data_IF_783252156426
#
_entry.id   IF_783252156426
#
_cell.length_a   1.000
_cell.length_b   1.000
_cell.length_c   1.000
_cell.angle_alpha   90.00
_cell.angle_beta   90.00
_cell.angle_gamma   90.00
#
_symmetry.space_group_name_H-M   'P 1'
#
loop_
_entity.id
_entity.type
_entity.pdbx_description
1 polymer ?
#
# COMPACT_ATOMS: atom_id res chain seq x y z
N UNK A 1 21.98 -29.02 17.01
CA UNK A 1 21.86 -30.05 16.04
C UNK A 1 20.68 -30.60 16.40
N UNK A 2 20.00 -31.42 17.02
CA UNK A 2 18.82 -32.03 16.88
C UNK A 2 17.25 -31.46 17.11
N UNK A 3 17.34 -29.66 17.40
CA UNK A 3 16.55 -29.08 17.27
C UNK A 3 15.72 -28.78 15.89
N UNK A 4 17.04 -28.92 14.64
CA UNK A 4 16.49 -28.68 13.32
C UNK A 4 16.13 -29.82 12.78
N UNK A 5 16.94 -30.97 12.88
CA UNK A 5 16.18 -32.64 12.02
C UNK A 5 14.96 -32.58 12.87
N UNK A 6 14.51 -32.72 13.78
CA UNK A 6 13.17 -32.52 14.34
C UNK A 6 12.12 -31.96 13.62
N UNK A 7 12.51 -30.74 13.29
CA UNK A 7 11.11 -29.50 12.38
C UNK A 7 10.89 -30.59 10.96
N UNK A 8 12.03 -31.05 10.89
CA UNK A 8 11.83 -32.11 9.40
C UNK A 8 10.66 -33.07 9.84
N UNK A 9 10.04 -33.85 10.60
CA UNK A 9 9.51 -34.31 10.98
C UNK A 9 7.88 -34.08 11.65
N UNK A 10 8.10 -32.51 11.60
CA UNK A 10 6.69 -31.95 11.71
C UNK A 10 5.70 -31.60 10.40
N UNK A 11 4.69 -31.77 10.83
CA UNK A 11 3.61 -31.59 10.01
C UNK A 11 3.53 -29.77 9.58
N UNK A 12 3.56 -29.22 10.44
CA UNK A 12 3.85 -27.63 9.93
C UNK A 12 5.18 -27.46 9.27
N UNK A 13 6.15 -27.99 9.48
CA UNK A 13 7.36 -27.67 8.36
C UNK A 13 6.75 -27.84 6.76
N UNK A 14 6.20 -29.34 6.50
CA UNK A 14 5.76 -29.59 5.39
C UNK A 14 5.17 -28.85 4.80
N UNK A 15 3.57 -28.43 5.04
CA UNK A 15 2.76 -27.41 5.28
C UNK A 15 2.89 -26.14 4.74
N UNK A 16 4.17 -25.34 5.61
CA UNK A 16 4.95 -24.27 5.61
C UNK A 16 5.67 -24.34 4.04
N UNK A 17 6.12 -25.34 3.62
CA UNK A 17 7.04 -25.65 2.58
C UNK A 17 6.52 -25.53 1.55
N UNK A 18 5.14 -26.22 1.63
CA UNK A 18 4.46 -26.88 0.02
C UNK A 18 3.58 -25.52 0.10
N UNK A 19 3.53 -24.61 0.95
CA UNK A 19 2.71 -23.37 1.12
C UNK A 19 2.56 -22.31 0.24
N UNK A 20 2.13 -21.94 -1.00
CA UNK A 20 2.39 -21.02 -1.93
C UNK A 20 2.70 -19.62 -1.81
N UNK A 21 2.26 -19.22 -0.52
CA UNK A 21 2.38 -17.99 -0.49
C UNK A 21 4.48 -17.85 -0.09
N UNK A 22 5.39 -18.95 0.37
CA UNK A 22 5.95 -19.14 1.39
C UNK A 22 7.15 -18.78 -0.14
N UNK A 23 6.80 -19.51 -1.34
CA UNK A 23 7.40 -19.55 -2.46
C UNK A 23 7.37 -18.41 -3.08
N UNK A 24 5.93 -17.68 -3.27
CA UNK A 24 6.05 -15.98 -3.97
C UNK A 24 6.77 -14.91 -2.57
N UNK A 25 6.85 -15.25 -1.02
CA UNK A 25 7.39 -14.42 -0.68
C UNK A 25 9.25 -14.41 -0.39
N UNK A 26 9.28 -15.74 -0.73
CA UNK A 26 10.81 -16.30 -0.73
C UNK A 26 11.04 -15.43 -2.30
N UNK A 27 10.54 -15.32 -3.78
CA UNK A 27 11.15 -15.03 -4.97
C UNK A 27 11.18 -13.54 -4.63
N UNK A 28 9.72 -12.63 -4.54
CA UNK A 28 9.74 -11.37 -3.91
C UNK A 28 11.02 -10.82 -3.15
N UNK A 29 11.31 -11.63 -2.22
CA UNK A 29 12.33 -11.14 -1.53
C UNK A 29 13.69 -11.43 -1.68
N UNK A 30 13.08 -12.57 -2.59
CA UNK A 30 15.25 -12.44 -3.27
C UNK A 30 15.24 -11.44 -4.69
N UNK A 31 14.59 -11.15 -5.21
CA UNK A 31 14.71 -10.09 -5.77
C UNK A 31 14.84 -8.73 -5.11
N UNK A 32 14.76 -8.37 -4.14
CA UNK A 32 14.21 -7.18 -3.43
C UNK A 32 15.28 -7.18 -1.86
N UNK A 33 16.23 -8.75 -2.07
CA UNK A 33 16.93 -8.61 -0.75
C UNK A 33 18.14 -7.52 -1.02
N UNK A 34 18.39 -7.03 -2.06
CA UNK A 34 19.66 -6.21 -2.29
C UNK A 34 19.63 -4.37 -1.80
N UNK A 35 17.94 -4.62 -2.04
CA UNK A 35 17.89 -2.84 -2.04
C UNK A 35 16.69 -2.68 -0.75
N UNK A 36 16.44 -3.69 -0.06
CA UNK A 36 15.44 -3.69 1.39
C UNK A 36 16.00 -4.35 2.56
N UNK A 37 15.92 -3.86 4.04
CA UNK A 37 16.47 -4.42 4.77
C UNK A 37 15.11 -5.62 5.21
N UNK A 38 13.75 -5.37 5.12
CA UNK A 38 12.94 -6.01 5.29
C UNK A 38 13.09 -7.23 4.41
N UNK A 39 13.17 -7.56 3.47
CA UNK A 39 13.26 -8.34 2.06
C UNK A 39 14.25 -9.08 2.51
N UNK A 40 15.88 -8.65 3.24
CA UNK A 40 16.52 -9.52 3.50
C UNK A 40 16.33 -10.40 4.87
N UNK A 41 15.28 -9.89 5.79
CA UNK A 41 14.71 -11.01 6.95
C UNK A 41 13.77 -11.61 6.84
N UNK A 42 12.47 -11.45 5.79
CA UNK A 42 12.04 -13.14 4.98
C UNK A 42 12.83 -13.54 4.50
N UNK A 43 13.71 -13.48 3.47
CA UNK A 43 15.11 -14.02 2.72
C UNK A 43 15.70 -14.98 3.63
N UNK A 44 16.01 -14.23 4.88
CA UNK A 44 16.60 -15.42 5.85
C UNK A 44 15.62 -16.38 6.33
N UNK A 45 14.83 -15.97 7.10
CA UNK A 45 13.73 -16.74 6.82
C UNK A 45 12.85 -17.54 5.91
N UNK A 46 13.47 -17.71 4.94
CA UNK A 46 12.76 -18.51 3.75
C UNK A 46 14.13 -19.14 3.75
N UNK A 47 15.37 -19.23 3.97
CA UNK A 47 16.77 -20.13 3.62
C UNK A 47 16.52 -20.48 4.67
N UNK A 48 16.93 -20.23 6.29
CA UNK A 48 16.19 -21.25 7.37
C UNK A 48 14.97 -22.39 7.50
N UNK A 49 14.01 -21.74 6.32
CA UNK A 49 13.09 -23.24 5.84
C UNK A 49 13.63 -24.22 5.42
N UNK A 50 14.51 -23.82 4.23
CA UNK A 50 15.26 -24.81 3.17
C UNK A 50 16.41 -25.44 3.96
N UNK A 51 17.13 -24.71 4.93
CA UNK A 51 18.61 -25.50 5.55
C UNK A 51 18.25 -26.85 6.06
N UNK A 52 17.30 -27.09 6.84
CA UNK A 52 17.29 -28.86 7.16
C UNK A 52 16.93 -29.69 5.95
N UNK A 53 16.28 -29.40 4.91
CA UNK A 53 16.03 -30.12 4.23
C UNK A 53 17.28 -30.30 3.34
N UNK A 54 17.92 -29.36 2.93
CA UNK A 54 19.37 -29.13 2.68
C UNK A 54 20.21 -30.37 3.16
N UNK A 55 20.42 -29.91 4.69
CA UNK A 55 21.37 -30.81 5.30
C UNK A 55 20.50 -32.58 5.42
N UNK A 56 19.44 -32.57 5.43
CA UNK A 56 18.74 -34.01 5.13
C UNK A 56 19.22 -34.49 3.94
N UNK A 57 19.57 -33.94 2.77
CA UNK A 57 19.81 -34.91 1.60
C UNK A 57 21.03 -34.90 1.44
N UNK A 58 21.67 -33.71 1.83
CA UNK A 58 23.74 -33.95 2.25
C UNK A 58 23.56 -35.26 3.11
N UNK A 59 23.74 -35.27 3.93
CA UNK A 59 23.46 -36.36 5.32
C UNK A 59 23.20 -38.17 4.24
N UNK A 60 22.00 -38.05 3.39
CA UNK A 60 21.68 -39.34 2.95
C UNK A 60 22.68 -39.39 1.70
N UNK A 61 23.30 -38.52 0.60
CA UNK A 61 24.54 -38.26 0.59
C UNK A 61 25.73 -38.73 0.80
N UNK A 62 26.00 -38.31 2.27
CA UNK A 62 27.53 -39.24 2.68
C UNK A 62 26.97 -40.17 3.01
N UNK A 63 25.99 -40.71 3.56
CA UNK A 63 26.08 -42.32 3.92
C UNK A 63 25.92 -43.17 2.81
N UNK A 64 26.58 -43.04 1.41
CA UNK A 64 26.99 -43.63 0.54
C UNK A 64 26.02 -44.13 -0.99
N UNK A 65 26.40 -45.21 -1.28
CA UNK A 65 25.21 -45.91 -2.40
C UNK A 65 23.90 -46.22 -1.87
N UNK A 66 23.45 -46.73 -0.91
CA UNK A 66 22.31 -47.11 -0.45
C UNK A 66 21.68 -44.97 -0.06
N UNK A 67 22.22 -44.21 0.28
CA UNK A 67 21.49 -42.79 0.32
C UNK A 67 21.66 -42.20 -1.16
N UNK A 68 21.96 -42.31 -1.91
CA UNK A 68 22.30 -41.87 -2.99
C UNK A 68 20.93 -42.28 -3.66
N UNK A 69 20.35 -43.41 -3.45
CA UNK A 69 19.22 -43.84 -3.98
C UNK A 69 17.67 -43.06 -2.94
N UNK A 70 18.19 -43.00 -2.03
CA UNK A 70 16.74 -42.18 -1.04
C UNK A 70 17.06 -40.80 -1.27
N UNK A 71 18.06 -40.23 -1.73
CA UNK A 71 18.19 -38.91 -2.03
C UNK A 71 17.74 -38.39 -3.29
N UNK A 72 17.80 -38.95 -4.49
CA UNK A 72 17.03 -39.14 -5.80
C UNK A 72 15.56 -39.38 -5.99
N UNK A 73 15.10 -40.16 -5.03
CA UNK A 73 14.01 -40.07 -4.98
C UNK A 73 12.90 -39.49 -3.90
N UNK A 74 13.59 -38.35 -2.69
CA UNK A 74 13.48 -37.17 -1.85
C UNK A 74 13.22 -36.27 -2.98
N UNK A 75 14.22 -36.16 -3.78
CA UNK A 75 14.55 -35.09 -5.06
C UNK A 75 13.22 -34.94 -5.63
N UNK A 76 13.17 -36.56 -6.49
CA UNK A 76 11.91 -36.52 -7.25
C UNK A 76 10.73 -36.27 -6.62
N UNK A 77 10.40 -36.65 -5.60
CA UNK A 77 9.41 -35.97 -4.50
C UNK A 77 8.96 -34.77 -4.62
N UNK A 78 10.40 -34.41 -4.22
CA UNK A 78 10.03 -32.46 -4.03
C UNK A 78 9.67 -31.74 -5.68
N UNK A 79 10.69 -32.18 -7.02
CA UNK A 79 10.21 -31.67 -7.92
C UNK A 79 8.72 -31.80 -8.41
N UNK A 80 8.28 -33.83 -8.28
CA UNK A 80 7.10 -33.84 -8.85
C UNK A 80 5.68 -32.90 -7.79
N UNK A 81 6.14 -32.71 -6.66
CA UNK A 81 5.03 -31.44 -5.74
C UNK A 81 5.13 -30.48 -6.26
N UNK A 82 6.39 -29.79 -6.73
CA UNK A 82 6.73 -28.46 -7.12
C UNK A 82 5.75 -28.62 -8.42
N UNK A 83 6.49 -29.42 -9.90
CA UNK A 83 5.79 -29.83 -10.73
C UNK A 83 4.25 -29.81 -10.84
N UNK A 84 3.60 -30.85 -9.98
CA UNK A 84 1.95 -30.64 -9.90
C UNK A 84 1.95 -29.38 -9.26
N UNK A 85 2.24 -28.58 -8.25
CA UNK A 85 1.67 -27.72 -7.71
C UNK A 85 1.60 -26.40 -9.09
N UNK A 86 2.45 -26.65 -10.16
CA UNK A 86 2.51 -25.74 -11.43
C UNK A 86 1.77 -26.15 -12.32
N UNK A 87 1.71 -27.73 -12.56
CA UNK A 87 0.60 -28.04 -13.38
C UNK A 87 -0.80 -27.64 -13.20
N UNK A 88 -1.47 -27.89 -11.62
CA UNK A 88 -2.60 -27.76 -11.15
C UNK A 88 -2.58 -25.89 -10.65
N UNK A 89 -1.88 -24.81 -11.34
CA UNK A 89 -1.85 -23.93 -12.23
C UNK A 89 -3.40 -24.39 -12.90
N UNK A 90 -4.50 -24.10 -12.95
CA UNK A 90 -5.31 -23.52 -13.45
C UNK A 90 -4.69 -22.30 -13.86
N UNK A 91 -4.13 -21.60 -15.09
CA UNK A 91 -4.47 -20.46 -15.40
C UNK A 91 -5.21 -19.68 -14.40
N UNK A 92 -4.95 -19.35 -12.74
CA UNK A 92 -5.70 -17.80 -13.12
C UNK A 92 -5.99 -17.16 -13.76
N UNK A 93 -6.43 -17.79 -14.76
CA UNK A 93 -6.80 -16.01 -16.25
C UNK A 93 -6.43 -14.77 -15.38
N UNK A 94 -5.11 -14.17 -15.40
CA UNK A 94 -4.98 -12.88 -15.43
C UNK A 94 -6.00 -12.65 -16.68
N UNK A 95 -7.35 -12.44 -16.22
CA UNK A 95 -8.31 -11.05 -16.80
C UNK A 95 -7.15 -10.57 -16.95
N UNK A 96 -6.09 -9.94 -17.77
CA UNK A 96 -5.33 -8.90 -18.10
C UNK A 96 -6.95 -8.38 -18.26
N UNK A 97 -7.39 -7.01 -16.94
CA UNK A 97 -8.37 -6.51 -17.11
C UNK A 97 -8.36 -6.41 -18.46
N UNK A 98 -9.17 -5.94 -19.40
CA UNK A 98 -9.41 -5.12 -20.55
C UNK A 98 -8.82 -3.95 -20.11
N UNK A 99 -7.96 -3.04 -20.39
CA UNK A 99 -8.17 -1.45 -19.97
C UNK A 99 -9.15 -1.18 -20.74
N UNK A 100 -10.51 -0.49 -19.81
CA UNK A 100 -11.14 0.15 -20.50
C UNK A 100 -10.62 1.22 -21.63
N UNK A 101 -10.63 1.71 -22.57
CA UNK A 101 -10.36 2.73 -23.25
C UNK A 101 -10.80 4.00 -22.71
N UNK A 102 -9.77 3.80 -21.43
CA UNK A 102 -9.70 5.56 -20.67
C UNK A 102 -9.47 6.56 -21.67
N UNK A 103 -10.44 7.29 -22.12
CA UNK A 103 -9.76 8.20 -22.83
C UNK A 103 -8.96 9.31 -22.09
N UNK A 104 -7.82 9.97 -23.38
CA UNK A 104 -6.78 10.86 -22.46
C UNK A 104 -7.10 12.03 -22.15
N UNK A 105 -8.35 12.47 -21.69
CA UNK A 105 -8.77 13.22 -20.96
C UNK A 105 -9.01 13.03 -19.46
N UNK A 106 -9.69 11.54 -19.01
CA UNK A 106 -9.47 11.44 -17.93
C UNK A 106 -8.29 10.84 -17.10
N UNK A 107 -7.38 10.51 -18.01
CA UNK A 107 -5.80 10.28 -17.47
C UNK A 107 -4.90 11.71 -17.78
N UNK A 108 -4.95 12.42 -18.15
CA UNK A 108 -4.97 14.22 -18.40
C UNK A 108 -5.54 14.58 -16.39
N UNK A 109 -7.02 14.23 -16.12
CA UNK A 109 -7.70 14.54 -15.11
C UNK A 109 -6.89 13.89 -13.97
N UNK A 110 -6.09 13.02 -13.60
CA UNK A 110 -6.13 11.89 -12.85
C UNK A 110 -4.40 12.31 -12.72
N UNK A 111 -3.68 12.66 -14.07
CA UNK A 111 -2.32 13.21 -13.92
C UNK A 111 -2.41 14.60 -13.16
N UNK A 112 -2.76 15.75 -13.85
CA UNK A 112 -3.23 16.80 -13.30
C UNK A 112 -4.02 16.84 -11.55
N UNK A 113 -4.66 16.18 -11.13
CA UNK A 113 -4.62 16.32 -9.29
C UNK A 113 -3.69 15.36 -8.55
N UNK A 114 -3.00 14.24 -9.35
CA UNK A 114 -1.74 13.67 -8.95
C UNK A 114 -0.66 14.84 -8.44
N UNK A 115 -0.79 15.82 -9.47
CA UNK A 115 0.12 16.50 -9.24
C UNK A 115 0.00 17.86 -8.53
N UNK A 116 -1.34 18.22 -8.67
CA UNK A 116 -1.49 19.04 -7.32
C UNK A 116 -1.61 18.96 -6.16
N UNK A 117 -2.14 17.72 -5.60
CA UNK A 117 -1.82 16.84 -4.35
C UNK A 117 -0.34 16.66 -3.83
N UNK A 118 0.43 15.89 -4.98
CA UNK A 118 2.25 16.52 -4.92
C UNK A 118 2.53 17.76 -4.44
N UNK A 119 1.74 18.87 -5.17
CA UNK A 119 2.57 20.20 -5.32
C UNK A 119 2.29 20.76 -3.33
N UNK A 120 0.77 20.37 -2.75
CA UNK A 120 0.88 20.60 -1.65
C UNK A 120 1.22 20.07 -0.89
N UNK A 121 1.50 18.72 -1.07
CA UNK A 121 2.24 18.02 0.15
C UNK A 121 3.30 18.27 0.24
N UNK A 122 4.13 18.24 -0.67
CA UNK A 122 5.49 18.65 -0.84
C UNK A 122 5.80 20.08 0.04
N UNK A 123 4.87 21.08 -0.45
CA UNK A 123 4.93 22.46 0.46
C UNK A 123 4.32 22.46 2.03
N UNK A 124 3.61 21.21 2.41
CA UNK A 124 3.41 20.89 3.67
C UNK A 124 4.77 20.09 4.06
N UNK A 125 5.50 19.85 3.43
CA UNK A 125 6.74 19.04 4.05
C UNK A 125 8.16 19.93 4.35
N UNK A 126 7.87 21.45 3.51
CA UNK A 126 8.31 22.25 3.60
C UNK A 126 8.33 22.92 5.22
N UNK A 127 6.67 23.30 5.25
CA UNK A 127 6.45 23.97 6.33
C UNK A 127 6.88 23.54 7.37
N UNK A 128 6.20 22.18 7.62
CA UNK A 128 7.02 20.78 8.67
C UNK A 128 8.15 21.50 9.35
N UNK A 129 9.10 21.34 8.30
CA UNK A 129 10.53 22.05 7.72
C UNK A 129 11.09 23.21 8.60
N UNK A 130 10.43 24.11 8.44
CA UNK A 130 10.57 25.91 8.50
C UNK A 130 9.80 26.15 10.45
N UNK A 131 8.73 24.92 10.96
CA UNK A 131 8.69 24.96 12.09
C UNK A 131 9.61 24.20 12.92
N UNK A 132 10.13 22.96 12.70
CA UNK A 132 10.45 22.35 13.29
C UNK A 132 12.22 22.22 13.53
N UNK A 133 12.62 22.76 12.53
CA UNK A 133 13.67 23.01 12.05
C UNK A 133 14.46 21.24 11.54
N UNK A 134 13.67 20.54 11.42
CA UNK A 134 13.88 18.95 11.18
C UNK A 134 13.12 18.52 9.54
N UNK A 135 14.92 18.27 8.86
CA UNK A 135 14.16 17.88 7.73
C UNK A 135 13.03 16.51 7.16
N UNK A 136 11.94 16.30 7.12
CA UNK A 136 11.70 15.68 6.75
C UNK A 136 12.32 14.72 5.38
N UNK A 137 11.79 13.05 5.73
CA UNK A 137 12.88 12.41 4.62
C UNK A 137 11.82 12.42 3.47
N UNK A 138 13.20 12.62 2.44
CA UNK A 138 12.83 12.63 1.02
C UNK A 138 12.42 14.04 0.58
N UNK A 139 12.37 15.14 1.23
CA UNK A 139 12.36 16.64 0.98
C UNK A 139 13.67 17.36 0.32
N UNK A 140 13.23 17.78 -0.94
CA UNK A 140 14.51 18.85 -0.72
C UNK A 140 13.31 20.11 -1.10
N UNK A 141 14.53 21.12 -0.17
CA UNK A 141 13.85 22.48 0.63
C UNK A 141 13.70 23.20 -1.27
N UNK A 142 12.66 23.38 -1.81
CA UNK A 142 12.45 24.26 -2.65
C UNK A 142 11.89 25.23 -2.40
N UNK A 143 11.83 26.75 -3.25
CA UNK A 143 11.36 28.07 -3.09
C UNK A 143 9.79 28.05 -3.55
N UNK A 144 9.08 28.31 -2.94
CA UNK A 144 7.77 28.32 -3.22
C UNK A 144 7.29 29.00 -4.35
N UNK A 145 7.91 29.46 -5.31
CA UNK A 145 8.13 30.11 -6.55
C UNK A 145 8.08 29.08 -7.72
N UNK A 146 9.02 28.02 -7.17
CA UNK A 146 9.07 26.54 -7.88
C UNK A 146 7.61 25.80 -7.91
N UNK A 147 6.83 25.59 -7.09
CA UNK A 147 5.61 24.82 -7.02
C UNK A 147 4.40 25.73 -8.35
N UNK A 148 4.83 27.35 -7.90
CA UNK A 148 3.96 27.75 -8.45
C UNK A 148 3.65 28.28 -10.00
N UNK A 149 5.28 28.05 -10.39
CA UNK A 149 5.34 28.14 -11.39
C UNK A 149 5.18 26.28 -12.38
N UNK A 150 5.63 25.49 -11.58
CA UNK A 150 5.54 24.11 -11.61
C UNK A 150 3.27 23.83 -12.36
N UNK A 151 3.13 24.31 -11.12
CA UNK A 151 1.34 24.46 -11.48
C UNK A 151 0.61 25.62 -12.45
N UNK A 152 1.68 26.52 -13.23
CA UNK A 152 1.39 27.28 -14.15
C UNK A 152 1.81 26.73 -15.89
N UNK A 153 2.90 25.76 -15.51
CA UNK A 153 3.66 24.69 -16.52
C UNK A 153 2.65 23.84 -17.35
N UNK A 154 2.01 23.43 -16.11
CA UNK A 154 0.72 22.38 -16.85
C UNK A 154 -0.64 23.23 -16.61
N UNK A 155 -0.77 24.38 -16.42
CA UNK A 155 -1.94 25.10 -16.61
C UNK A 155 -3.27 25.05 -15.63
N UNK A 156 -2.09 24.26 -14.16
CA UNK A 156 -3.17 24.00 -12.88
C UNK A 156 -3.53 25.60 -12.31
N UNK A 157 -2.78 26.72 -12.02
CA UNK A 157 -2.64 27.35 -11.27
C UNK A 157 -4.19 28.15 -11.62
N UNK A 158 -4.82 28.55 -12.27
CA UNK A 158 -5.53 29.63 -12.22
C UNK A 158 -7.15 28.73 -11.99
N UNK A 159 -6.82 27.03 -12.25
CA UNK A 159 -8.24 26.33 -12.20
C UNK A 159 -7.60 25.77 -10.33
N UNK A 160 -6.98 26.41 -9.70
CA UNK A 160 -6.96 25.78 -8.09
C UNK A 160 -8.12 26.60 -7.89
N UNK A 161 -8.62 26.23 -6.60
CA UNK A 161 -9.92 26.42 -5.78
C UNK A 161 -9.37 27.38 -4.75
N UNK A 162 -10.08 28.26 -3.82
CA UNK A 162 -9.84 28.92 -3.11
C UNK A 162 -8.92 28.47 -2.44
N UNK A 163 -9.29 27.65 -1.73
CA UNK A 163 -8.23 27.08 -0.38
C UNK A 163 -7.08 26.68 -0.55
N UNK A 164 -6.61 26.04 -2.01
CA UNK A 164 -5.41 25.57 -2.63
C UNK A 164 -4.90 26.87 -2.54
N UNK A 165 -5.57 27.80 -3.29
CA UNK A 165 -4.70 28.75 -3.98
C UNK A 165 -4.15 29.84 -2.64
N UNK A 166 -5.47 29.98 -1.62
CA UNK A 166 -4.83 31.03 -0.25
C UNK A 166 -3.23 29.79 0.68
N UNK A 167 -3.02 28.79 0.26
CA UNK A 167 -2.20 28.33 1.21
C UNK A 167 -1.03 28.09 0.41
N UNK A 168 -0.71 28.07 -1.03
CA UNK A 168 0.58 28.25 -1.65
C UNK A 168 0.30 29.49 -1.95
N UNK A 169 -0.42 30.47 -1.41
CA UNK A 169 0.01 31.96 -1.66
C UNK A 169 0.72 32.68 -0.43
N UNK A 170 0.53 31.86 0.87
CA UNK A 170 0.81 32.06 2.33
C UNK A 170 2.10 31.96 2.28
N UNK A 171 3.04 32.66 2.85
CA UNK A 171 4.18 33.36 3.21
C UNK A 171 4.83 31.70 3.61
N UNK A 172 6.54 31.50 3.15
CA UNK A 172 7.00 30.76 3.54
C UNK A 172 6.62 30.57 5.69
N UNK A 173 6.52 28.94 6.63
CA UNK A 173 6.46 29.21 7.94
C UNK A 173 5.32 29.58 8.35
N UNK A 174 4.56 29.96 7.43
CA UNK A 174 2.93 30.41 7.91
C UNK A 174 2.00 29.65 7.69
N UNK A 175 2.04 28.16 7.46
CA UNK A 175 0.72 27.11 7.38
C UNK A 175 0.67 27.11 8.91
N UNK A 176 -0.62 26.87 9.04
CA UNK A 176 -0.83 26.42 10.74
C UNK A 176 -0.60 24.74 10.96
N UNK A 177 -0.71 24.37 12.06
CA UNK A 177 -0.45 22.93 12.49
C UNK A 177 -1.46 22.05 11.48
N UNK A 178 -2.78 22.83 11.92
CA UNK A 178 -4.21 22.03 11.62
C UNK A 178 -3.77 22.07 9.94
N UNK A 179 -3.17 23.14 9.16
CA UNK A 179 -3.33 23.14 7.85
C UNK A 179 -1.89 22.22 7.36
N UNK A 180 -0.98 21.78 8.02
CA UNK A 180 -0.42 21.19 7.29
C UNK A 180 -1.10 19.89 7.64
N UNK A 181 -2.03 19.45 9.07
CA UNK A 181 -2.21 17.95 8.99
C UNK A 181 -3.46 17.84 7.87
N UNK A 182 -4.31 19.04 7.39
CA UNK A 182 -4.92 18.53 6.79
C UNK A 182 -4.35 18.55 5.42
N UNK A 183 -3.53 18.86 4.66
CA UNK A 183 -2.81 18.68 3.59
C UNK A 183 -2.03 17.56 3.33
N UNK A 184 -1.41 17.26 4.46
CA UNK A 184 -0.69 16.15 5.05
C UNK A 184 -1.91 14.48 4.90
N UNK A 185 -2.80 14.80 5.04
CA UNK A 185 -4.37 13.83 4.26
C UNK A 185 -4.01 13.65 2.82
N UNK A 186 -3.71 14.62 2.27
CA UNK A 186 -4.10 14.27 0.48
C UNK A 186 -2.56 13.25 0.31
N UNK A 187 -1.78 12.83 1.14
CA UNK A 187 -0.61 12.11 0.91
C UNK A 187 -1.54 10.73 0.00
N UNK A 188 -2.48 10.24 0.82
CA UNK A 188 -3.55 9.22 0.39
C UNK A 188 -4.12 9.43 -0.98
N UNK A 189 -4.71 10.54 -1.23
CA UNK A 189 -5.02 10.34 -2.85
C UNK A 189 -4.19 10.39 -3.75
N UNK A 190 -2.76 11.32 -3.40
CA UNK A 190 -1.88 11.14 -4.15
C UNK A 190 -1.05 10.06 -4.84
N UNK A 191 -0.90 8.79 -3.15
CA UNK A 191 -0.42 7.35 -3.71
C UNK A 191 -1.48 6.46 -4.52
N UNK A 192 -2.47 6.96 -4.59
CA UNK A 192 -4.00 6.16 -4.84
C UNK A 192 -3.73 6.71 -6.53
N UNK A 193 -3.62 7.72 -6.92
CA UNK A 193 -3.31 8.68 -8.28
C UNK A 193 -1.99 7.89 -9.03
N UNK A 194 -1.46 8.26 -8.56
CA UNK A 194 -0.01 7.42 -8.71
C UNK A 194 -0.26 6.31 -9.29
N UNK A 195 -0.56 4.82 -8.45
CA UNK A 195 -1.15 3.91 -8.63
C UNK A 195 -2.06 3.44 -9.57
N UNK A 196 -2.99 4.47 -9.26
CA UNK A 196 -3.95 4.65 -11.18
C UNK A 196 -3.32 4.74 -12.03
N UNK A 197 -2.24 5.70 -12.44
CA UNK A 197 -1.84 6.20 -13.24
C UNK A 197 -0.69 5.16 -13.37
N UNK A 198 -0.08 4.04 -12.75
CA UNK A 198 0.71 3.08 -13.07
C UNK A 198 2.40 3.59 -13.30
N UNK A 199 1.91 4.54 -12.33
CA UNK A 199 3.52 4.79 -11.58
C UNK A 199 4.02 4.19 -10.84
N UNK A 200 3.68 3.84 -10.15
CA UNK A 200 3.44 2.93 -8.84
C UNK A 200 3.06 1.68 -8.85
N UNK A 201 4.33 0.63 -9.49
CA UNK A 201 3.46 -0.82 -9.06
C UNK A 201 2.50 -1.29 -8.41
N UNK A 202 2.28 -0.81 -7.23
CA UNK A 202 1.63 -1.58 -6.00
C UNK A 202 1.14 -0.29 -4.96
N UNK A 203 0.35 -0.37 -4.66
CA UNK A 203 -0.95 -0.21 -3.49
C UNK A 203 -0.34 -0.33 -2.30
N UNK A 204 0.19 0.19 -1.23
CA UNK A 204 0.30 -0.27 0.07
C UNK A 204 -0.69 -0.25 0.67
N UNK A 205 -0.67 -0.86 1.95
CA UNK A 205 -1.64 -0.88 3.14
C UNK A 205 -1.85 0.29 3.91
N UNK A 206 -2.91 0.65 4.38
CA UNK A 206 -3.21 2.00 4.75
C UNK A 206 -2.38 1.79 6.15
N UNK A 207 -2.26 1.03 6.75
CA UNK A 207 -1.07 0.30 7.97
C UNK A 207 0.35 0.76 7.58
N UNK A 208 0.44 0.75 6.16
CA UNK A 208 2.27 0.78 6.24
C UNK A 208 2.18 2.05 6.16
N UNK A 209 0.96 3.43 6.13
CA UNK A 209 1.53 4.49 5.46
C UNK A 209 1.21 5.43 6.36
N UNK A 210 1.33 5.08 7.68
CA UNK A 210 0.97 5.46 8.55
C UNK A 210 1.72 7.01 9.34
N UNK A 211 3.01 7.10 7.87
CA UNK A 211 4.15 8.00 8.30
C UNK A 211 4.04 9.27 7.06
N UNK A 212 4.49 10.32 7.15
CA UNK A 212 4.82 11.40 6.50
C UNK A 212 5.50 10.87 5.53
N UNK A 213 5.09 10.02 4.00
CA UNK A 213 6.39 9.60 2.94
C UNK A 213 5.88 11.08 2.15
N UNK A 214 6.78 12.21 2.55
CA UNK A 214 6.80 13.34 1.78
C UNK A 214 7.88 13.13 0.36
N UNK A 215 9.06 11.94 0.16
CA UNK A 215 9.48 11.43 -0.96
C UNK A 215 8.47 11.34 -2.60
N UNK A 216 7.03 10.66 -2.27
CA UNK A 216 6.59 10.67 -3.22
C UNK A 216 5.99 11.63 -3.57
N UNK A 217 5.86 12.76 -3.26
CA UNK A 217 5.53 13.92 -3.57
C UNK A 217 6.36 15.18 -4.04
N UNK A 218 7.34 15.19 -3.81
CA UNK A 218 9.02 15.41 -4.36
C UNK A 218 9.62 15.09 -5.43
N UNK A 219 9.45 13.66 -5.66
CA UNK A 219 9.72 12.87 -7.05
C UNK A 219 8.64 13.27 -7.97
N UNK A 220 7.34 13.33 -7.92
CA UNK A 220 6.06 13.93 -8.68
C UNK A 220 6.67 15.44 -9.02
N UNK A 221 7.01 16.56 -8.19
CA UNK A 221 7.09 17.58 -8.76
C UNK A 221 8.35 17.89 -9.12
N UNK A 222 9.46 16.96 -8.69
CA UNK A 222 10.41 16.92 -9.35
C UNK A 222 10.37 16.84 -10.69
N UNK A 223 10.07 15.65 -11.53
CA UNK A 223 9.27 14.54 -12.53
C UNK A 223 7.97 14.59 -12.87
N UNK A 224 7.12 15.89 -13.07
CA UNK A 224 5.63 15.74 -13.40
C UNK A 224 5.33 15.06 -14.29
N UNK A 225 6.35 15.03 -15.49
CA UNK A 225 5.73 14.49 -17.08
C UNK A 225 5.62 12.57 -15.88
N UNK A 226 6.52 12.51 -15.37
CA UNK A 226 5.78 10.73 -14.94
C UNK A 226 4.68 10.06 -14.64
N UNK A 227 3.69 11.32 -14.17
CA UNK A 227 2.68 10.79 -13.91
C UNK A 227 1.78 11.15 -15.39
N UNK A 228 2.53 11.80 -15.95
CA UNK A 228 1.97 12.22 -17.87
C UNK A 228 2.17 11.10 -18.39
N UNK A 229 3.23 10.39 -18.16
CA UNK A 229 3.69 9.68 -19.63
C UNK A 229 2.88 8.01 -19.98
N UNK A 230 2.28 7.25 -18.71
CA UNK A 230 1.79 6.23 -18.78
C UNK A 230 0.46 5.86 -19.59
N UNK A 231 0.35 5.52 -20.91
CA UNK A 231 -0.97 4.93 -21.64
C UNK A 231 -2.07 4.78 -21.07
N UNK A 232 -1.54 3.59 -20.01
CA UNK A 232 -2.86 2.73 -19.29
C UNK A 232 -3.18 3.11 -17.65
N UNK A 233 -4.19 3.39 -17.56
CA UNK A 233 -4.93 3.24 -16.23
C UNK A 233 -4.77 1.94 -15.81
N UNK A 234 -5.24 1.84 -14.08
CA UNK A 234 -5.13 0.22 -13.56
C UNK A 234 -6.35 -0.06 -14.50
N UNK A 235 -6.42 -1.51 -14.01
CA UNK A 235 -7.79 -2.29 -14.35
C UNK A 235 -8.83 -2.40 -13.97
N UNK A 236 -9.75 -2.27 -14.38
CA UNK A 236 -11.51 -2.30 -13.34
C UNK A 236 -11.45 -3.34 -12.35
N UNK A 237 -10.69 -4.86 -12.64
CA UNK A 237 -10.42 -5.67 -11.46
C UNK A 237 -9.79 -5.25 -10.60
N UNK A 238 -8.83 -4.62 -10.97
CA UNK A 238 -7.68 -4.38 -9.61
C UNK A 238 -8.29 -3.08 -9.31
N UNK A 239 -8.76 -2.39 -9.60
CA UNK A 239 -9.48 -0.93 -9.11
C UNK A 239 -10.41 -2.03 -7.87
N UNK A 240 -11.97 -2.36 -8.27
CA UNK A 240 -12.65 -3.40 -7.63
C UNK A 240 -12.25 -4.02 -6.25
N UNK A 241 -11.63 -4.62 -6.65
CA UNK A 241 -10.29 -5.12 -5.49
C UNK A 241 -10.18 -4.36 -4.70
N UNK A 242 -8.95 -3.25 -4.87
CA UNK A 242 -8.36 -2.30 -4.19
C UNK A 242 -9.58 -1.42 -3.28
N UNK A 243 -11.20 -1.11 -3.74
CA UNK A 243 -11.97 -1.07 -3.30
C UNK A 243 -12.79 -1.82 -2.14
N UNK A 244 -12.79 -2.85 -2.34
CA UNK A 244 -13.51 -4.04 -1.16
C UNK A 244 -12.32 -3.89 0.08
N UNK A 245 -10.48 -3.98 -0.47
CA UNK A 245 -9.96 -4.08 0.25
C UNK A 245 -10.22 -2.81 1.71
N UNK A 246 -9.85 -1.12 0.91
CA UNK A 246 -10.20 -0.33 1.14
C UNK A 246 -11.18 -0.51 1.98
N UNK A 247 -12.37 -0.65 2.10
CA UNK A 247 -13.70 -0.65 2.76
C UNK A 247 -13.63 -1.93 3.80
N UNK A 248 -12.96 -2.72 3.70
CA UNK A 248 -12.91 -3.71 4.79
C UNK A 248 -12.15 -3.16 5.39
N UNK A 249 -10.98 -2.13 5.52
CA UNK A 249 -9.91 -1.94 5.93
C UNK A 249 -10.49 -0.08 6.81
N UNK A 250 -11.19 0.28 6.48
CA UNK A 250 -11.71 1.24 6.62
C UNK A 250 -12.55 0.92 7.83
N UNK A 251 -13.87 -0.15 7.29
CA UNK A 251 -14.87 -0.88 8.56
C UNK A 251 -14.15 -1.21 9.94
N UNK A 252 -13.20 -1.12 9.68
CA UNK A 252 -12.38 -2.55 10.46
C UNK A 252 -11.58 -0.94 11.54
N UNK A 253 -10.98 -0.16 11.54
CA UNK A 253 -10.36 0.69 12.28
C UNK A 253 -11.39 1.75 12.76
N UNK A 254 -12.99 1.91 11.99
CA UNK A 254 -13.85 2.48 12.34
C UNK A 254 -14.85 1.96 13.25
N UNK A 255 -15.16 0.34 13.56
CA UNK A 255 -15.28 -0.32 14.25
C UNK A 255 -14.20 -0.54 15.65
N UNK A 256 -12.97 -0.55 15.41
CA UNK A 256 -12.18 -0.13 16.94
C UNK A 256 -12.28 1.13 17.64
N UNK A 257 -12.32 2.09 16.49
CA UNK A 257 -12.93 3.29 17.25
C UNK A 257 -14.36 3.56 17.46
N UNK A 258 -15.53 2.87 17.19
CA UNK A 258 -16.45 2.59 18.02
C UNK A 258 -16.20 1.77 19.18
N UNK A 259 -16.14 0.65 19.35
CA UNK A 259 -15.39 -0.19 20.70
C UNK A 259 -14.75 0.99 21.30
N UNK A 260 -13.78 1.70 21.03
CA UNK A 260 -12.92 2.57 22.48
C UNK A 260 -13.95 3.45 22.41
N UNK A 261 -15.03 4.15 21.85
CA UNK A 261 -16.00 5.14 21.91
C UNK A 261 -15.22 6.71 21.50
N UNK A 262 -14.52 6.59 20.42
CA UNK A 262 -13.92 7.45 19.53
C UNK A 262 -14.87 7.96 18.93
N UNK A 263 -16.12 7.04 18.12
CA UNK A 263 -16.30 7.75 16.90
C UNK A 263 -17.93 7.37 17.23
N UNK A 264 -19.02 8.06 17.32
CA UNK A 264 -20.44 7.53 17.94
C UNK A 264 -20.94 6.74 16.34
N UNK A 265 -21.43 5.26 16.41
CA UNK A 265 -22.33 4.83 15.72
C UNK A 265 -23.60 5.54 15.12
N UNK A 266 -24.21 5.46 14.18
CA UNK A 266 -25.05 6.21 14.03
C UNK A 266 -26.16 5.61 14.18
N UNK A 267 -26.30 4.31 14.57
CA UNK A 267 -27.15 3.09 15.30
C UNK A 267 -26.54 2.61 16.50
N UNK A 268 -27.87 1.86 17.57
CA UNK A 268 -27.62 1.40 18.17
C UNK A 268 -27.08 -0.13 17.67
N UNK A 269 -27.52 -0.36 16.76
CA UNK A 269 -27.56 -1.99 16.11
C UNK A 269 -26.13 -1.58 15.25
N UNK A 270 -25.71 -1.09 14.56
CA UNK A 270 -24.03 -0.55 13.87
C UNK A 270 -22.79 -0.44 14.99
N UNK A 271 -23.66 0.02 16.57
CA UNK A 271 -22.49 -0.30 17.37
C UNK A 271 -22.26 -1.33 18.31
N UNK A 272 -23.38 -2.24 18.04
CA UNK A 272 -23.52 -3.56 18.45
C UNK A 272 -22.61 -4.63 17.53
N UNK A 273 -23.09 -4.12 15.91
CA UNK A 273 -21.89 -5.17 15.08
C UNK A 273 -21.03 -4.62 15.38
N UNK A 274 -20.16 -3.39 15.09
CA UNK A 274 -18.61 -2.96 15.37
C UNK A 274 -18.37 -3.27 16.65
N UNK A 275 -18.72 -3.60 17.69
CA UNK A 275 -18.32 -4.66 18.72
C UNK A 275 -18.02 -5.91 18.82
N UNK A 276 -18.81 -6.32 17.84
CA UNK A 276 -19.04 -8.21 17.70
C UNK A 276 -17.87 -8.71 16.90
N UNK A 277 -17.87 -7.39 15.50
CA UNK A 277 -16.51 -7.72 14.69
C UNK A 277 -14.98 -7.77 15.39
N UNK A 278 -15.02 -6.27 16.62
CA UNK A 278 -13.90 -6.34 16.82
C UNK A 278 -13.42 -7.48 18.08
N UNK A 279 -14.15 -8.27 18.51
CA UNK A 279 -14.50 -9.74 19.07
C UNK A 279 -13.94 -10.59 18.29
N UNK A 280 -14.84 -11.16 17.11
CA UNK A 280 -14.47 -11.59 16.43
C UNK A 280 -12.97 -11.87 15.57
N UNK A 281 -12.35 -10.38 15.56
CA UNK A 281 -10.97 -10.02 15.59
C UNK A 281 -9.67 -10.68 16.26
N UNK A 282 -10.22 -10.52 17.75
CA UNK A 282 -9.54 -10.47 18.67
C UNK A 282 -9.04 -11.49 18.48
N UNK A 283 -7.81 -11.55 18.83
CA UNK A 283 -6.13 -12.57 19.17
C UNK A 283 -6.01 -13.14 17.47
N UNK A 284 -6.59 -12.62 16.62
CA UNK A 284 -5.90 -12.95 15.16
C UNK A 284 -4.71 -12.04 14.89
N UNK A 285 -3.62 -12.67 14.41
CA UNK A 285 -2.36 -11.97 13.46
C UNK A 285 -2.36 -12.43 12.05
N UNK A 286 -2.79 -11.37 11.39
CA UNK A 286 -2.96 -11.28 9.72
C UNK A 286 -2.29 -9.73 9.55
N UNK A 287 -1.48 -10.07 8.32
CA UNK A 287 -0.54 -8.90 7.88
C UNK A 287 -1.59 -7.74 7.33
N UNK A 288 -2.76 -8.40 7.01
CA UNK A 288 -4.25 -6.88 6.87
C UNK A 288 -4.87 -6.11 8.34
N UNK A 289 -3.83 -7.05 9.39
CA UNK A 289 -4.22 -6.99 11.04
C UNK A 289 -3.59 -5.86 11.35
N UNK A 290 -2.53 -5.19 10.64
CA UNK A 290 -1.68 -4.74 11.05
C UNK A 290 -1.57 -2.99 10.75
N UNK A 291 -1.12 -2.16 12.12
CA UNK A 291 -0.91 -0.68 11.59
C UNK A 291 0.50 -0.54 12.11
N UNK A 292 1.15 -0.15 10.91
CA UNK A 292 2.47 -0.54 10.54
C UNK A 292 3.12 -2.29 11.09
N UNK A 293 3.57 -2.42 12.11
CA UNK A 293 4.14 -3.72 13.07
C UNK A 293 2.97 -3.78 14.07
N UNK A 294 2.31 -3.20 14.87
CA UNK A 294 1.18 -3.20 15.68
C UNK A 294 -0.23 -3.83 14.87
N UNK A 295 -0.97 -4.72 16.04
CA UNK A 295 -2.01 -5.19 15.88
C UNK A 295 -3.31 -3.81 15.94
N UNK A 296 -3.98 -3.49 15.20
CA UNK A 296 -5.09 -2.40 15.92
C UNK A 296 -5.46 -2.27 16.73
N UNK A 297 -5.63 -3.65 17.69
CA UNK A 297 -6.37 -3.24 19.11
C UNK A 297 -5.09 -2.76 20.19
N UNK A 298 -3.86 -3.20 19.34
CA UNK A 298 -2.79 -2.37 20.33
C UNK A 298 -2.21 -0.98 20.27
N UNK A 299 -2.64 -0.37 19.10
CA UNK A 299 -2.65 1.27 18.14
C UNK A 299 -3.19 2.02 19.49
N UNK A 300 -2.55 2.94 19.83
CA UNK A 300 -2.66 4.18 20.33
C UNK A 300 -4.27 4.87 19.49
N UNK A 301 -4.86 5.71 20.21
CA UNK A 301 -6.62 6.18 20.03
C UNK A 301 -5.75 6.96 18.67
N UNK A 302 -4.98 8.17 18.72
CA UNK A 302 -4.91 8.48 17.78
C UNK A 302 -4.00 8.10 16.62
N UNK A 303 -3.54 7.03 17.12
CA UNK A 303 -3.01 5.82 15.50
C UNK A 303 -4.24 5.42 15.08
N UNK A 304 -5.26 4.91 15.83
CA UNK A 304 -6.59 4.69 15.39
C UNK A 304 -7.57 5.65 14.39
N UNK A 305 -7.12 6.36 14.54
CA UNK A 305 -8.08 8.03 14.19
C UNK A 305 -7.15 7.94 13.02
N UNK A 306 -6.06 8.12 12.97
CA UNK A 306 -5.57 8.65 11.77
C UNK A 306 -5.49 7.48 10.63
N UNK A 307 -5.79 6.34 10.95
CA UNK A 307 -5.89 4.98 10.10
C UNK A 307 -7.35 5.08 9.43
N UNK A 308 -8.00 5.46 10.26
CA UNK A 308 -9.48 5.67 9.72
C UNK A 308 -9.92 6.44 9.15
N UNK A 309 -9.39 7.68 9.26
CA UNK A 309 -9.52 8.84 8.87
C UNK A 309 -8.50 8.79 6.61
N UNK A 310 -7.39 7.95 6.89
CA UNK A 310 -6.78 7.43 5.64
C UNK A 310 -7.39 6.52 5.06
N UNK A 311 -7.76 5.73 5.84
CA UNK A 311 -8.54 4.40 4.58
C UNK A 311 -10.48 4.84 4.14
N UNK A 312 -10.78 5.93 4.94
CA UNK A 312 -12.00 6.79 4.58
C UNK A 312 -11.38 6.97 3.47
N UNK A 313 -10.75 7.84 3.49
CA UNK A 313 -9.99 8.64 2.22
C UNK A 313 -9.57 7.94 0.72
N UNK A 314 -8.70 7.08 1.28
CA UNK A 314 -8.64 5.68 0.22
C UNK A 314 -10.28 5.47 -0.43
N UNK A 315 -11.03 4.58 0.65
CA UNK A 315 -12.33 4.46 -0.21
C UNK A 315 -13.21 5.34 -0.91
N UNK A 316 -13.22 6.76 -0.36
CA UNK A 316 -14.25 7.04 -1.03
C UNK A 316 -12.92 8.05 -2.55
N UNK A 317 -11.84 8.06 -2.61
CA UNK A 317 -11.28 8.34 -3.73
C UNK A 317 -10.98 6.97 -4.70
N UNK A 318 -11.14 5.56 -4.12
CA UNK A 318 -11.06 5.00 -4.96
C UNK A 318 -12.34 4.23 -5.86
N UNK A 319 -13.29 4.83 -4.70
CA UNK A 319 -14.85 4.77 -5.61
C UNK A 319 -15.08 5.99 -6.59
N UNK A 320 -14.47 7.29 -6.14
CA UNK A 320 -14.53 8.25 -7.24
C UNK A 320 -13.96 7.84 -8.43
N UNK A 321 -12.73 7.22 -8.32
CA UNK A 321 -12.20 7.05 -9.61
C UNK A 321 -12.74 5.46 -10.33
N UNK A 322 -13.57 4.80 -9.68
CA UNK A 322 -14.20 4.05 -10.46
C UNK A 322 -15.60 4.36 -10.83
N UNK A 323 -16.48 5.31 -10.52
CA UNK A 323 -17.09 6.35 -10.95
C UNK A 323 -16.98 7.31 -12.05
N UNK A 324 -15.79 7.82 -12.16
CA UNK A 324 -15.48 8.16 -13.16
C UNK A 324 -14.72 7.31 -14.41
N UNK A 325 -13.94 6.29 -14.23
CA UNK A 325 -13.98 5.30 -15.15
C UNK A 325 -15.05 4.60 -15.73
N UNK A 326 -16.20 4.57 -15.21
CA UNK A 326 -17.46 3.88 -15.56
C UNK A 326 -18.43 5.11 -16.37
N UNK A 327 -17.92 6.20 -16.10
CA UNK A 327 -18.51 7.45 -16.74
C UNK A 327 -19.81 7.65 -16.47
N UNK A 328 -20.14 7.58 -15.08
CA UNK A 328 -21.46 7.63 -14.36
C UNK A 328 -21.56 9.21 -13.90
N UNK A 329 -20.56 10.28 -13.69
CA UNK A 329 -20.08 11.25 -13.27
C UNK A 329 -19.87 12.11 -14.87
N UNK A 330 -20.63 12.95 -14.91
CA UNK A 330 -20.47 14.44 -15.83
C UNK A 330 -19.02 15.13 -15.73
N UNK A 331 -18.62 15.58 -16.44
CA UNK A 331 -17.05 16.31 -16.60
C UNK A 331 -17.07 17.35 -15.53
N UNK A 332 -18.53 18.06 -15.28
CA UNK A 332 -18.38 19.01 -14.27
C UNK A 332 -18.38 19.18 -13.19
N UNK A 333 -18.20 18.07 -12.09
CA UNK A 333 -18.39 17.66 -11.15
C UNK A 333 -16.88 17.66 -11.02
N UNK A 334 -16.28 18.09 -11.06
CA UNK A 334 -14.89 18.31 -10.21
C UNK A 334 -15.06 18.06 -9.11
N UNK A 335 -13.68 17.41 -8.32
CA UNK A 335 -13.35 16.94 -6.93
C UNK A 335 -13.59 17.64 -5.91
N UNK A 336 -14.16 19.19 -6.30
CA UNK A 336 -14.11 20.24 -5.16
C UNK A 336 -14.57 19.78 -3.81
N UNK A 337 -14.88 18.60 -3.20
CA UNK A 337 -15.53 18.72 -2.08
C UNK A 337 -14.29 17.58 -0.98
N UNK A 338 -13.01 17.34 -2.05
CA UNK A 338 -12.13 16.15 -1.30
C UNK A 338 -10.89 16.96 -0.99
N UNK A 339 -10.55 17.91 -1.84
CA UNK A 339 -9.12 18.52 -1.74
C UNK A 339 -9.07 18.90 -0.20
N UNK A 340 -9.94 19.46 0.71
CA UNK A 340 -9.16 20.06 2.08
C UNK A 340 -10.81 19.72 3.30
N UNK A 341 -11.79 18.88 2.85
CA UNK A 341 -12.49 19.05 4.08
C UNK A 341 -12.50 17.77 4.51
#
# INVERSE_FOLDING_TARGET
MRSLFLRLFSNNYWRRLFHRETWRSGRVALRRAHKDRRARKELRQFVLLLLPLFFFVAYLGFLGAGGAGVSVVVIAAVLMGLLLSYLTRTPEKKNNPQPLPSGPELRREFAELALLHAVLTERAGHEVFLQTKELPEGIEVTARHRHLQTLREHGLYNRLGDTERDLLLLPDGHWTIEQINTVWLSLEPLRLLRWVLRVDDFLPTVGDTMTADYRIAGETVKEPETVFRNDKLIGVDDLNMAISVAEQCFYRFWAEGVHRGLYAAETVEKAQEAKEYVRQLAGKESSDLLVGTKIVSLCSDSEVQLATNLALRRTQVLQWVSQRMSGEFGSSERMEGFYLR
#
